data_IF_786464087471
#
_entry.id   IF_786464087471
#
_cell.length_a   1.000
_cell.length_b   1.000
_cell.length_c   1.000
_cell.angle_alpha   90.00
_cell.angle_beta   90.00
_cell.angle_gamma   90.00
#
_symmetry.space_group_name_H-M   'P 1'
#
loop_
_entity.id
_entity.type
_entity.pdbx_description
1 polymer ?
#
# COMPACT_ATOMS: atom_id res chain seq x y z
N UNK A 1 25.66 -4.87 -8.64
CA UNK A 1 25.12 -5.02 -6.79
C UNK A 1 23.88 -5.57 -6.46
N UNK A 2 23.31 -6.77 -6.34
CA UNK A 2 22.02 -7.48 -5.94
C UNK A 2 22.68 -6.91 -4.27
N UNK A 3 21.70 -5.89 -3.82
CA UNK A 3 21.54 -5.49 -2.60
C UNK A 3 20.83 -6.72 -1.70
N UNK A 4 21.51 -7.74 -0.93
CA UNK A 4 21.47 -9.08 0.15
C UNK A 4 19.91 -8.71 0.40
N UNK A 5 18.74 -9.34 0.08
CA UNK A 5 17.90 -9.32 1.21
C UNK A 5 18.38 -10.07 2.61
N UNK A 6 17.71 -8.56 3.69
CA UNK A 6 17.85 -8.82 5.04
C UNK A 6 17.82 -9.88 5.56
N UNK A 7 18.51 -10.85 5.58
CA UNK A 7 18.14 -12.48 6.15
C UNK A 7 18.60 -12.59 7.63
N UNK A 8 18.34 -11.37 8.13
CA UNK A 8 19.00 -11.21 10.07
C UNK A 8 18.02 -11.41 10.72
N UNK A 9 17.82 -11.52 12.00
CA UNK A 9 16.68 -12.03 13.19
C UNK A 9 16.28 -10.54 12.70
N UNK A 10 16.85 -9.75 12.85
CA UNK A 10 15.38 -8.11 13.31
C UNK A 10 14.84 -8.32 11.73
N UNK A 11 14.78 -8.76 10.77
CA UNK A 11 14.18 -8.65 9.95
C UNK A 11 12.37 -9.48 9.99
N UNK A 12 12.21 -10.18 10.48
CA UNK A 12 10.71 -10.79 11.06
C UNK A 12 10.35 -9.94 11.91
N UNK A 13 10.88 -9.30 12.64
CA UNK A 13 10.42 -8.28 13.72
C UNK A 13 10.02 -6.64 12.40
N UNK A 14 10.81 -6.49 11.95
CA UNK A 14 10.21 -5.20 11.36
C UNK A 14 9.47 -5.42 10.00
N UNK A 15 9.26 -6.75 9.57
CA UNK A 15 7.86 -7.23 8.75
C UNK A 15 6.45 -7.17 9.85
N UNK A 16 7.13 -7.53 10.63
CA UNK A 16 5.56 -8.10 11.65
C UNK A 16 5.17 -6.85 11.90
N UNK A 17 6.46 -5.71 12.60
CA UNK A 17 5.77 -4.23 12.78
C UNK A 17 5.07 -3.42 11.48
N UNK A 18 5.81 -3.38 10.56
CA UNK A 18 5.09 -2.84 9.47
C UNK A 18 3.85 -3.64 8.64
N UNK A 19 3.49 -4.91 8.92
CA UNK A 19 2.20 -5.50 8.76
C UNK A 19 1.20 -5.05 9.82
N UNK A 20 1.61 -4.89 11.03
CA UNK A 20 0.40 -4.15 12.16
C UNK A 20 0.34 -2.73 11.94
N UNK A 21 1.30 -2.27 11.01
CA UNK A 21 0.97 -0.33 10.99
C UNK A 21 0.13 -0.50 9.87
N UNK A 22 0.29 -1.19 8.95
CA UNK A 22 -0.58 -1.15 7.54
C UNK A 22 -1.92 -1.70 7.71
N UNK A 23 -2.44 -2.97 8.34
CA UNK A 23 -3.20 -3.82 8.30
C UNK A 23 -4.14 -2.51 9.64
N UNK A 24 -3.83 -2.07 10.71
CA UNK A 24 -4.10 -1.18 11.54
C UNK A 24 -4.77 0.35 10.38
N UNK A 25 -3.97 0.53 10.08
CA UNK A 25 -3.93 1.95 9.06
C UNK A 25 -5.18 1.81 8.29
N UNK A 26 -4.58 0.80 7.51
CA UNK A 26 -6.31 0.50 6.64
C UNK A 26 -7.29 -0.10 7.00
N UNK A 27 -7.61 -0.68 7.88
CA UNK A 27 -8.70 -0.83 8.48
C UNK A 27 -9.39 0.71 8.66
N UNK A 28 -9.19 1.34 9.59
CA UNK A 28 -9.21 2.64 9.90
C UNK A 28 -10.06 2.80 8.44
N UNK A 29 -9.07 3.37 7.44
CA UNK A 29 -9.53 3.78 6.34
C UNK A 29 -10.90 3.25 5.57
N UNK A 30 -10.53 1.54 5.54
CA UNK A 30 -11.91 1.07 5.32
C UNK A 30 -12.87 1.12 6.02
N UNK A 31 -12.99 0.89 7.50
CA UNK A 31 -14.04 1.36 8.26
C UNK A 31 -14.98 3.03 7.85
N UNK A 32 -13.87 3.71 7.61
CA UNK A 32 -14.77 4.83 7.52
C UNK A 32 -15.44 4.84 6.37
N UNK A 33 -14.42 4.12 5.16
CA UNK A 33 -15.41 4.14 3.65
C UNK A 33 -16.84 3.24 3.65
N UNK A 34 -16.82 2.54 4.22
CA UNK A 34 -17.75 1.55 4.15
C UNK A 34 -19.15 2.52 5.55
N UNK A 35 -18.58 3.12 6.54
CA UNK A 35 -19.85 4.05 6.78
C UNK A 35 -20.18 5.13 5.97
N UNK A 36 -19.34 5.32 4.88
CA UNK A 36 -19.97 6.53 4.09
C UNK A 36 -20.17 5.76 2.81
N UNK A 37 -20.87 4.20 2.73
CA UNK A 37 -21.73 3.80 1.77
C UNK A 37 -21.13 3.12 0.39
N UNK A 38 -19.57 3.27 0.38
CA UNK A 38 -18.00 3.04 -0.09
C UNK A 38 -17.88 1.77 -0.12
N UNK A 39 -17.76 1.32 -1.39
CA UNK A 39 -17.09 -0.48 -0.58
C UNK A 39 -15.16 -0.25 -0.25
N UNK A 40 -14.89 -0.76 0.37
CA UNK A 40 -13.17 -0.89 0.45
C UNK A 40 -13.13 -2.57 1.37
N UNK A 41 -11.62 -2.45 0.78
CA UNK A 41 -11.18 -3.68 1.15
C UNK A 41 -9.50 -3.48 0.83
N UNK A 42 -8.58 -4.12 2.11
CA UNK A 42 -7.29 -4.43 2.11
C UNK A 42 -6.74 -6.06 1.85
N UNK A 43 -5.85 -6.11 1.07
CA UNK A 43 -5.43 -7.55 0.91
C UNK A 43 -3.92 -7.72 2.25
N UNK A 44 -4.15 -8.51 3.40
CA UNK A 44 -3.19 -9.11 3.88
C UNK A 44 -1.76 -9.45 2.65
N UNK A 45 -0.79 -8.72 2.93
CA UNK A 45 0.37 -9.07 2.29
C UNK A 45 0.77 -10.49 2.22
N UNK A 46 0.86 -11.03 3.58
CA UNK A 46 1.10 -12.35 3.86
C UNK A 46 0.50 -13.07 3.15
N UNK A 47 -0.92 -13.33 2.90
CA UNK A 47 -1.27 -14.72 1.92
C UNK A 47 -2.38 -14.58 0.87
N UNK A 48 -1.99 -13.02 0.66
CA UNK A 48 -2.83 -11.82 -0.74
C UNK A 48 -3.96 -11.98 -0.77
N UNK A 49 -4.91 -12.69 0.35
CA UNK A 49 -6.26 -12.31 0.11
C UNK A 49 -6.85 -11.24 1.10
N UNK A 50 -7.99 -10.65 0.93
CA UNK A 50 -8.85 -9.86 1.12
C UNK A 50 -9.39 -10.37 2.25
N UNK A 51 -8.99 -8.99 3.12
CA UNK A 51 -9.53 -8.79 4.60
C UNK A 51 -11.09 -8.64 5.35
N UNK A 52 -11.75 -8.25 4.80
CA UNK A 52 -12.93 -7.80 4.72
C UNK A 52 -14.04 -8.75 4.14
N UNK A 53 -13.64 -8.86 2.55
CA UNK A 53 -15.05 -9.50 1.59
C UNK A 53 -14.96 -11.14 2.84
N UNK A 54 -15.82 -12.10 2.58
CA UNK A 54 -16.40 -12.91 2.95
C UNK A 54 -15.92 -13.94 2.07
N UNK A 55 -15.21 -15.02 2.39
CA UNK A 55 -14.57 -16.28 1.50
C UNK A 55 -13.49 -15.97 1.10
N UNK A 56 -12.60 -16.71 0.28
CA UNK A 56 -11.38 -17.23 -0.34
C UNK A 56 -11.40 -17.10 -1.79
N UNK A 57 -11.26 -15.54 -2.07
CA UNK A 57 -10.96 -15.60 -3.90
C UNK A 57 -9.96 -15.65 -3.80
N UNK A 58 -9.20 -15.85 -5.33
CA UNK A 58 -8.05 -15.58 -5.78
C UNK A 58 -7.14 -14.67 -4.99
N UNK A 59 -5.92 -15.19 -5.20
CA UNK A 59 -4.95 -15.33 -4.53
C UNK A 59 -4.45 -13.12 -4.98
N UNK A 60 -4.32 -12.73 -4.63
CA UNK A 60 -3.43 -11.03 -4.89
C UNK A 60 -2.32 -11.04 -5.06
N UNK A 61 -1.53 -10.87 -5.52
CA UNK A 61 0.25 -10.64 -5.84
C UNK A 61 0.90 -9.26 -5.67
N UNK A 62 1.27 -9.03 -4.65
CA UNK A 62 1.48 -7.64 -4.56
C UNK A 62 2.61 -7.55 -5.39
N UNK A 63 3.50 -8.44 -5.53
CA UNK A 63 4.36 -8.35 -6.74
C UNK A 63 4.25 -8.14 -8.07
N UNK A 64 3.05 -8.53 -8.91
CA UNK A 64 3.16 -8.57 -10.00
C UNK A 64 1.77 -7.51 -9.81
N UNK A 65 0.96 -6.90 -8.45
CA UNK A 65 0.14 -5.82 -8.94
C UNK A 65 1.32 -4.61 -8.60
N UNK A 66 2.34 -3.95 -8.42
CA UNK A 66 2.74 -3.43 -8.07
C UNK A 66 4.21 -3.17 -9.49
N UNK A 67 4.68 -4.58 -10.20
CA UNK A 67 5.45 -4.79 -11.56
C UNK A 67 4.01 -4.06 -12.64
N UNK A 68 3.05 -4.72 -12.40
CA UNK A 68 1.83 -4.40 -13.91
C UNK A 68 1.54 -2.80 -13.34
N UNK A 69 0.98 -2.12 -12.42
CA UNK A 69 0.27 -1.15 -12.10
C UNK A 69 1.51 0.24 -11.73
N UNK A 70 2.30 -0.07 -11.08
CA UNK A 70 3.37 0.70 -10.77
C UNK A 70 4.69 0.56 -12.04
N UNK A 71 4.59 -0.11 -12.47
CA UNK A 71 5.96 -0.84 -13.06
C UNK A 71 7.33 -1.01 -12.85
N UNK A 72 7.44 -1.26 -11.50
CA UNK A 72 8.39 -1.55 -10.29
C UNK A 72 9.38 -3.02 -11.01
N UNK A 73 10.29 -2.59 -10.80
CA UNK A 73 11.43 -3.48 -11.36
C UNK A 73 11.21 -4.57 -10.60
N UNK A 74 11.25 -6.08 -11.14
CA UNK A 74 11.42 -7.34 -10.12
C UNK A 74 12.71 -7.92 -10.36
N UNK A 75 12.92 -8.16 -9.18
CA UNK A 75 14.21 -9.32 -9.01
C UNK A 75 13.93 -10.89 -9.04
N UNK A 76 14.65 -11.66 -9.35
CA UNK A 76 14.62 -12.86 -8.83
C UNK A 76 15.94 -13.19 -7.88
N UNK A 77 15.28 -13.61 -6.61
CA UNK A 77 15.91 -14.01 -5.28
C UNK A 77 15.68 -15.28 -5.15
N UNK A 78 16.34 -16.33 -5.79
CA UNK A 78 16.44 -17.47 -5.71
C UNK A 78 14.95 -18.42 -5.92
N UNK A 79 14.49 -17.96 -6.75
CA UNK A 79 13.07 -18.56 -6.80
C UNK A 79 11.85 -17.79 -6.08
N UNK A 80 12.19 -17.55 -5.38
CA UNK A 80 11.43 -15.78 -5.25
C UNK A 80 11.19 -14.74 -5.72
N UNK A 81 10.27 -14.44 -6.52
CA UNK A 81 10.04 -13.05 -7.18
C UNK A 81 10.40 -12.26 -6.05
N UNK A 82 10.73 -10.40 -6.11
CA UNK A 82 10.11 -9.83 -5.39
C UNK A 82 10.32 -8.57 -6.07
N UNK A 83 10.07 -7.23 -5.67
CA UNK A 83 9.58 -6.31 -6.58
C UNK A 83 10.41 -4.76 -5.58
N UNK A 84 11.30 -4.29 -6.21
CA UNK A 84 12.22 -3.46 -6.09
C UNK A 84 11.61 -1.79 -6.01
N UNK A 85 11.47 -1.16 -4.82
CA UNK A 85 11.28 0.24 -5.21
C UNK A 85 12.27 1.12 -5.91
N UNK A 86 11.82 1.59 -7.20
CA UNK A 86 12.73 3.16 -7.77
C UNK A 86 13.52 3.64 -7.00
N UNK A 87 13.63 4.28 -5.95
CA UNK A 87 14.33 4.87 -5.00
C UNK A 87 14.82 3.78 -3.82
N UNK A 88 14.59 3.16 -3.65
CA UNK A 88 14.56 2.35 -2.14
C UNK A 88 14.80 0.81 -2.22
N UNK A 89 14.84 0.52 -3.44
CA UNK A 89 15.40 -0.66 -3.84
C UNK A 89 14.60 -2.26 -3.06
N UNK A 90 14.85 -2.87 -2.43
CA UNK A 90 13.88 -4.09 -1.75
C UNK A 90 13.91 -3.49 -0.33
N UNK A 91 14.37 -2.13 0.29
CA UNK A 91 13.86 -1.69 1.80
C UNK A 91 12.47 -0.85 1.66
N UNK A 92 11.34 -1.69 1.41
CA UNK A 92 10.34 -0.93 1.29
C UNK A 92 9.13 -2.07 1.56
N UNK A 93 7.88 -2.05 2.02
CA UNK A 93 6.80 -3.69 2.79
C UNK A 93 5.82 -3.11 1.66
N UNK A 94 5.66 -3.77 0.10
CA UNK A 94 4.79 -3.72 -0.50
C UNK A 94 3.07 -4.46 0.17
N UNK A 95 2.16 -3.23 0.01
CA UNK A 95 0.65 -3.53 0.61
C UNK A 95 -0.30 -2.51 -0.63
N UNK A 96 -1.19 -3.64 -0.37
CA UNK A 96 -2.30 -2.76 -1.32
C UNK A 96 -4.13 -2.47 -0.43
N UNK A 97 -4.55 -1.76 -1.00
CA UNK A 97 -5.59 -1.53 -0.37
C UNK A 97 -6.43 -1.08 -1.63
N UNK A 98 -8.14 -1.49 -1.71
CA UNK A 98 -9.21 -0.96 -2.48
C UNK A 98 -10.15 -0.69 -2.68
N UNK A 99 -10.54 0.52 -3.25
CA UNK A 99 -12.16 1.21 -2.91
C UNK A 99 -12.75 1.80 -4.28
N UNK A 100 -14.20 1.51 -3.97
CA UNK A 100 -14.83 2.20 -5.08
C UNK A 100 -15.03 3.51 -4.86
N UNK A 101 -14.33 4.02 -3.90
CA UNK A 101 -14.88 5.71 -3.52
C UNK A 101 -14.14 6.48 -3.98
N UNK A 102 -14.49 7.70 -4.45
CA UNK A 102 -14.25 8.72 -5.21
C UNK A 102 -13.37 9.47 -4.34
N UNK A 103 -11.69 9.92 -5.53
CA UNK A 103 -10.61 10.13 -4.70
C UNK A 103 -10.79 10.88 -3.42
N UNK A 104 -11.89 12.00 -3.85
CA UNK A 104 -11.97 13.49 -2.68
C UNK A 104 -12.22 12.51 -1.29
N UNK A 105 -13.03 11.59 -1.46
CA UNK A 105 -13.53 11.08 -0.52
C UNK A 105 -12.43 9.89 0.36
N UNK A 106 -11.73 9.53 -0.48
CA UNK A 106 -10.22 8.35 -0.03
C UNK A 106 -9.74 9.23 0.31
N UNK A 107 -9.03 10.50 -0.30
CA UNK A 107 -8.15 11.40 0.42
C UNK A 107 -8.72 11.90 1.94
N UNK A 108 -9.79 12.28 2.34
CA UNK A 108 -10.46 12.69 2.94
C UNK A 108 -9.83 11.40 4.17
N UNK A 109 -10.40 10.10 4.24
CA UNK A 109 -10.27 9.00 5.09
C UNK A 109 -9.06 8.67 5.42
N UNK A 110 -8.45 9.00 4.46
CA UNK A 110 -6.66 9.01 4.78
C UNK A 110 -6.20 10.18 5.91
N UNK A 111 -6.57 11.21 5.37
CA UNK A 111 -6.56 12.37 6.06
C UNK A 111 -6.79 11.80 7.89
N UNK A 112 -8.10 11.42 8.26
CA UNK A 112 -8.10 11.27 9.47
C UNK A 112 -7.32 9.83 9.62
N UNK A 113 -7.24 8.92 8.75
CA UNK A 113 -6.40 7.78 10.02
C UNK A 113 -5.33 7.88 10.25
N UNK A 114 -4.37 8.73 9.37
CA UNK A 114 -2.68 9.60 9.62
C UNK A 114 -3.02 10.56 10.63
N UNK A 115 -4.35 10.52 11.65
CA UNK A 115 -4.33 11.63 12.73
C UNK A 115 -3.95 13.33 12.08
N UNK A 116 -4.39 13.25 10.57
CA UNK A 116 -4.46 14.80 10.50
C UNK A 116 -5.60 15.58 10.08
N UNK A 117 -5.89 17.23 10.19
CA UNK A 117 -6.42 17.59 9.49
C UNK A 117 -7.27 17.12 7.83
N UNK A 118 -8.63 16.62 7.24
CA UNK A 118 -9.28 16.02 6.02
C UNK A 118 -8.03 17.68 5.01
N UNK A 119 -7.90 16.43 3.77
CA UNK A 119 -7.37 17.08 3.34
C UNK A 119 -8.35 18.15 2.24
N UNK A 120 -7.56 19.53 1.90
CA UNK A 120 -8.57 20.31 1.21
C UNK A 120 -8.46 20.64 -0.21
N UNK A 121 -8.85 21.18 -0.34
CA UNK A 121 -8.78 21.24 -2.02
C UNK A 121 -7.65 21.59 -2.72
N UNK A 122 -6.60 21.63 -2.14
CA UNK A 122 -5.04 22.02 -2.63
C UNK A 122 -4.53 20.55 -2.29
N UNK A 123 -4.81 19.46 -1.88
CA UNK A 123 -4.17 18.87 -1.88
C UNK A 123 -3.41 17.97 -2.94
N UNK A 124 -2.07 17.64 -2.94
CA UNK A 124 -1.29 17.16 -4.12
C UNK A 124 -1.91 15.82 -4.77
N UNK A 125 -2.29 14.96 -3.88
CA UNK A 125 -3.18 14.01 -4.61
C UNK A 125 -4.48 14.36 -5.44
N UNK A 126 -5.20 14.94 -4.73
CA UNK A 126 -6.20 15.64 -5.46
C UNK A 126 -5.54 16.48 -7.05
N UNK A 127 -4.75 17.14 -6.81
CA UNK A 127 -4.28 17.75 -7.83
C UNK A 127 -3.46 17.06 -8.83
N UNK A 128 -2.89 16.23 -8.47
CA UNK A 128 -2.24 15.24 -9.54
C UNK A 128 -2.87 14.52 -10.20
N UNK A 129 -4.52 13.77 -9.50
CA UNK A 129 -4.91 12.73 -9.74
C UNK A 129 -6.47 13.41 -11.14
N UNK A 130 -6.10 14.88 -10.83
CA UNK A 130 -6.77 15.25 -11.99
C UNK A 130 -6.34 15.82 -13.24
N UNK A 131 -4.71 15.78 -12.66
CA UNK A 131 -3.47 15.45 -14.12
C UNK A 131 -3.25 13.81 -14.43
N UNK A 132 -3.98 13.04 -13.95
CA UNK A 132 -3.45 11.72 -14.36
C UNK A 132 -2.26 11.24 -13.85
N UNK A 133 -1.91 12.45 -12.87
CA UNK A 133 -0.46 11.52 -12.26
C UNK A 133 -0.36 11.62 -10.87
N UNK A 134 0.92 10.05 -10.49
CA UNK A 134 1.11 9.80 -9.50
C UNK A 134 1.66 11.05 -8.74
N UNK A 135 2.34 11.85 -7.85
CA UNK A 135 2.70 12.52 -7.23
C UNK A 135 3.94 11.93 -6.95
N UNK A 136 5.20 12.25 -7.07
CA UNK A 136 6.67 11.44 -6.52
C UNK A 136 6.36 11.45 -5.03
N UNK A 137 6.12 9.88 -4.53
CA UNK A 137 6.54 9.68 -3.17
C UNK A 137 7.98 10.05 -2.55
N UNK A 138 8.11 11.44 -2.35
CA UNK A 138 9.27 11.87 -2.13
C UNK A 138 9.75 10.84 -0.48
N UNK A 139 10.66 10.34 -0.60
CA UNK A 139 11.02 10.15 1.22
C UNK A 139 11.06 10.75 2.44
N UNK A 140 10.43 10.83 3.49
CA UNK A 140 10.57 11.64 4.21
C UNK A 140 11.70 11.43 5.17
N UNK A 141 12.40 10.10 5.36
CA UNK A 141 13.87 10.32 5.81
C UNK A 141 15.09 10.43 4.88
N UNK A 142 14.97 10.88 4.00
CA UNK A 142 15.91 11.45 2.33
C UNK A 142 17.20 12.66 3.33
#
# INVERSE_FOLDING_TARGET
MLASAHRGAEAPKEKDDCLERFAAWARCVCDQLLALGHWADFIDPCSGHPMLAEGRGAVFSEVDCFASMLRYPVADAGGCRIVLHPAWGSRFYPATMFTTAPLRVLVRAVAVAAGGEPAGDKDPWLLAAAEGTAPDHQDPDA
#
